data_IF_311994946059
#
_entry.id   IF_311994946059
#
_cell.length_a   1.000
_cell.length_b   1.000
_cell.length_c   1.000
_cell.angle_alpha   90.00
_cell.angle_beta   90.00
_cell.angle_gamma   90.00
#
_symmetry.space_group_name_H-M   'P 1'
#
loop_
_entity.id
_entity.type
_entity.pdbx_description
1 polymer ?
#
# COMPACT_ATOMS: atom_id res chain seq x y z
N UNK A 1 -6.29 -41.14 25.49
CA UNK A 1 -6.89 -41.44 24.60
C UNK A 1 -6.02 -41.20 23.24
N UNK A 2 -4.95 -41.87 23.08
CA UNK A 2 -4.52 -42.18 21.72
C UNK A 2 -5.24 -41.96 20.59
N UNK A 3 -4.52 -40.82 19.54
CA UNK A 3 -5.13 -40.80 18.66
C UNK A 3 -4.52 -41.67 17.41
N UNK A 4 -5.86 -42.13 16.64
CA UNK A 4 -5.48 -42.76 15.43
C UNK A 4 -4.44 -42.38 14.83
N UNK A 5 -3.65 -43.13 14.07
CA UNK A 5 -2.88 -42.94 13.17
C UNK A 5 -2.80 -41.71 11.34
N UNK A 6 -4.02 -42.04 11.36
CA UNK A 6 -4.82 -41.50 10.28
C UNK A 6 -4.96 -40.09 10.97
N UNK A 7 -5.88 -40.16 11.77
CA UNK A 7 -5.61 -38.82 12.73
C UNK A 7 -5.12 -37.54 12.76
N UNK A 8 -3.64 -38.24 13.67
CA UNK A 8 -2.40 -37.82 14.02
C UNK A 8 -1.78 -37.19 12.69
N UNK A 9 -1.86 -37.85 11.49
CA UNK A 9 -1.30 -36.94 10.42
C UNK A 9 -2.19 -35.94 9.52
N UNK A 10 -2.73 -35.62 9.96
CA UNK A 10 -4.17 -34.78 9.30
C UNK A 10 -4.19 -33.60 10.45
N UNK A 11 -3.71 -34.20 11.77
CA UNK A 11 -3.73 -32.65 12.87
C UNK A 11 -2.61 -31.83 12.48
N UNK A 12 -1.34 -32.89 12.36
CA UNK A 12 0.05 -32.65 12.36
C UNK A 12 -0.13 -31.29 10.96
N UNK A 13 -0.62 -31.69 9.99
CA UNK A 13 -0.68 -31.09 8.47
C UNK A 13 -1.66 -29.80 8.86
N UNK A 14 -2.96 -29.49 9.71
CA UNK A 14 -3.88 -28.52 10.22
C UNK A 14 -3.36 -27.49 11.23
N UNK A 15 -1.55 -27.95 11.88
CA UNK A 15 -1.14 -27.09 12.56
C UNK A 15 -0.52 -26.86 11.83
N UNK A 16 0.77 -27.11 11.14
CA UNK A 16 1.69 -26.73 9.77
C UNK A 16 1.03 -25.63 9.39
N UNK A 17 0.06 -25.60 8.52
CA UNK A 17 -1.25 -24.53 7.77
C UNK A 17 -1.36 -23.53 8.73
N UNK A 18 -1.63 -24.05 9.91
CA UNK A 18 -2.13 -22.83 10.85
C UNK A 18 -0.34 -22.04 11.37
N UNK A 19 0.52 -22.41 11.55
CA UNK A 19 1.74 -22.19 11.88
C UNK A 19 1.80 -21.06 10.78
N UNK A 20 2.05 -21.88 9.21
CA UNK A 20 2.34 -20.96 7.68
C UNK A 20 1.73 -19.60 7.75
N UNK A 21 0.41 -19.67 8.00
CA UNK A 21 -0.80 -18.60 7.83
C UNK A 21 0.15 -17.76 8.91
N UNK A 22 0.40 -17.82 10.18
CA UNK A 22 0.42 -16.92 11.50
C UNK A 22 1.65 -16.63 11.19
N UNK A 23 2.44 -17.32 10.31
CA UNK A 23 3.90 -16.39 10.07
C UNK A 23 3.46 -15.63 9.05
N UNK A 24 2.76 -15.65 7.99
CA UNK A 24 2.40 -15.14 6.88
C UNK A 24 1.73 -13.45 7.33
N UNK A 25 0.83 -13.90 8.22
CA UNK A 25 -0.17 -12.44 9.34
C UNK A 25 0.60 -11.97 9.86
N UNK A 26 1.57 -12.33 10.58
CA UNK A 26 2.41 -11.86 11.60
C UNK A 26 3.50 -10.91 10.58
N UNK A 27 4.41 -11.51 9.56
CA UNK A 27 5.08 -10.82 8.43
C UNK A 27 4.25 -9.79 7.89
N UNK A 28 3.38 -9.74 7.43
CA UNK A 28 2.27 -8.78 7.22
C UNK A 28 1.67 -7.43 8.04
N UNK A 29 1.36 -7.60 9.11
CA UNK A 29 1.08 -7.18 10.40
C UNK A 29 2.27 -6.59 10.70
N UNK A 30 3.78 -6.93 10.58
CA UNK A 30 4.79 -6.34 11.17
C UNK A 30 5.25 -5.22 9.81
N UNK A 31 5.02 -5.54 8.74
CA UNK A 31 5.51 -4.19 7.87
C UNK A 31 4.35 -3.36 7.68
N UNK A 32 3.17 -3.54 8.30
CA UNK A 32 2.21 -2.43 8.17
C UNK A 32 2.98 -1.42 9.41
N UNK A 33 3.12 -2.13 10.77
CA UNK A 33 3.95 -1.32 11.91
C UNK A 33 4.81 -0.89 11.70
N UNK A 34 5.76 -1.53 11.04
CA UNK A 34 7.20 -1.18 10.02
C UNK A 34 7.16 -0.19 9.52
N UNK A 35 6.28 0.05 8.52
CA UNK A 35 6.09 1.45 7.59
C UNK A 35 5.28 2.58 7.85
N UNK A 36 4.21 1.94 8.73
CA UNK A 36 3.37 3.02 9.43
C UNK A 36 2.18 3.22 8.62
N UNK A 37 2.12 1.94 8.11
CA UNK A 37 0.47 1.68 6.96
C UNK A 37 0.23 0.80 6.78
N UNK A 38 -1.46 1.10 6.39
CA UNK A 38 -2.60 -0.08 6.45
C UNK A 38 -2.43 -0.69 5.02
N UNK A 39 -1.33 -0.07 3.84
CA UNK A 39 -1.45 -0.92 2.90
C UNK A 39 0.23 -1.22 2.40
N UNK A 40 1.55 -1.80 2.91
CA UNK A 40 2.69 -1.63 3.12
C UNK A 40 3.09 -2.07 1.29
N UNK A 41 2.21 -2.82 0.60
CA UNK A 41 2.22 -3.24 -0.68
C UNK A 41 1.67 -2.73 -1.56
N UNK A 42 1.33 -2.40 -2.72
CA UNK A 42 0.69 -1.42 -3.64
C UNK A 42 0.98 -2.38 -4.94
N UNK A 43 0.18 -2.59 -5.59
CA UNK A 43 0.37 -3.62 -7.14
C UNK A 43 -0.03 -1.94 -7.85
N UNK A 44 0.88 -1.60 -8.86
CA UNK A 44 0.77 -0.63 -10.12
C UNK A 44 -0.72 -1.26 -10.89
N UNK A 45 -1.78 -0.26 -11.03
CA UNK A 45 -2.95 -1.20 -12.18
C UNK A 45 -2.72 -0.87 -13.23
N UNK A 46 -2.26 0.76 -13.81
CA UNK A 46 -2.22 1.34 -14.88
C UNK A 46 -0.64 1.64 -15.13
N UNK A 47 -0.83 2.32 -16.22
CA UNK A 47 0.58 3.47 -17.24
C UNK A 47 0.21 4.46 -16.70
N UNK A 48 -0.20 4.96 -15.70
CA UNK A 48 -0.24 6.43 -15.40
C UNK A 48 0.87 7.02 -14.84
N UNK A 49 1.64 6.62 -14.69
CA UNK A 49 3.16 6.97 -13.80
C UNK A 49 4.15 6.23 -14.88
N UNK A 50 4.01 6.04 -15.94
CA UNK A 50 5.46 5.59 -16.95
C UNK A 50 6.34 7.41 -16.73
N UNK A 51 7.59 7.16 -17.11
CA UNK A 51 8.30 6.22 -16.60
C UNK A 51 8.70 5.40 -15.48
N UNK A 52 8.72 6.20 -14.58
CA UNK A 52 8.76 6.16 -13.12
C UNK A 52 8.00 4.65 -12.67
N UNK A 53 7.02 4.29 -13.24
CA UNK A 53 6.28 3.08 -12.57
C UNK A 53 5.65 2.40 -13.64
N UNK A 54 5.98 1.33 -13.92
CA UNK A 54 5.44 0.41 -15.04
C UNK A 54 3.95 0.06 -14.32
N UNK A 55 2.60 -0.79 -15.11
CA UNK A 55 1.82 -1.52 -14.78
C UNK A 55 2.19 -3.08 -14.40
N UNK A 56 1.56 -3.35 -13.19
CA UNK A 56 1.98 -4.77 -12.79
C UNK A 56 3.60 -4.23 -11.47
N UNK A 57 4.12 -3.46 -11.50
CA UNK A 57 5.30 -2.97 -10.34
C UNK A 57 4.41 -3.21 -8.84
N UNK A 58 5.31 -3.66 -8.00
CA UNK A 58 4.85 -3.73 -6.82
C UNK A 58 5.67 -3.19 -5.63
N UNK A 59 4.91 -1.45 -5.24
CA UNK A 59 6.14 -1.06 -4.78
C UNK A 59 5.44 -0.87 -3.27
N UNK A 60 6.12 -0.63 -2.15
CA UNK A 60 6.52 -0.49 -0.82
C UNK A 60 6.18 0.96 -0.07
N UNK A 61 5.08 0.83 0.33
CA UNK A 61 4.34 2.21 0.92
C UNK A 61 5.10 2.63 2.12
N UNK A 62 5.19 3.62 2.76
CA UNK A 62 5.61 4.68 3.52
C UNK A 62 4.32 5.18 4.04
N UNK A 63 3.62 5.38 5.12
CA UNK A 63 3.08 6.70 6.03
C UNK A 63 4.15 6.90 6.35
N UNK A 64 3.33 8.63 5.96
CA UNK A 64 4.07 9.74 6.80
C UNK A 64 3.00 10.56 7.13
N UNK A 65 2.92 11.74 7.76
CA UNK A 65 2.66 12.92 7.91
C UNK A 65 2.23 13.59 6.78
N UNK A 66 0.96 14.41 6.51
CA UNK A 66 0.85 14.85 5.32
C UNK A 66 1.79 16.79 5.41
N UNK A 67 2.30 17.02 5.99
CA UNK A 67 3.45 17.85 6.56
C UNK A 67 4.59 17.61 5.71
N UNK A 68 5.15 16.72 5.85
CA UNK A 68 6.54 15.68 5.46
C UNK A 68 6.60 15.29 3.75
N UNK A 69 5.15 15.67 3.36
CA UNK A 69 5.49 15.06 1.51
C UNK A 69 5.66 16.52 1.14
N UNK A 70 6.50 16.38 0.15
CA UNK A 70 7.10 17.35 -0.77
C UNK A 70 6.99 17.21 -2.13
N UNK A 71 6.95 18.71 -2.58
CA UNK A 71 6.88 18.33 -4.44
C UNK A 71 8.13 17.83 -4.93
N UNK A 72 7.10 16.67 -5.77
CA UNK A 72 8.07 15.35 -6.37
C UNK A 72 7.91 14.33 -5.79
N UNK A 73 7.11 14.32 -4.45
CA UNK A 73 7.40 12.74 -4.05
C UNK A 73 5.94 12.13 -4.82
N UNK A 74 6.22 10.38 -5.11
CA UNK A 74 4.82 9.80 -5.32
C UNK A 74 4.05 9.37 -4.19
N UNK A 75 2.82 9.65 -4.38
CA UNK A 75 2.04 9.54 -2.96
C UNK A 75 1.02 8.57 -3.99
N UNK A 76 0.17 7.84 -2.69
CA UNK A 76 -0.72 6.88 -3.08
C UNK A 76 -2.19 7.50 -1.91
N UNK A 77 -3.40 8.01 -2.49
CA UNK A 77 -4.43 8.16 -1.98
C UNK A 77 -5.64 7.78 -2.15
N UNK A 78 -6.95 7.37 -2.25
CA UNK A 78 -7.95 7.84 -2.24
C UNK A 78 -8.31 8.89 -2.89
N UNK A 79 -8.75 8.85 -3.72
CA UNK A 79 -9.66 9.80 -4.45
C UNK A 79 -11.07 10.45 -4.14
N UNK A 80 -11.45 11.55 -4.54
CA UNK A 80 -13.06 12.31 -4.05
C UNK A 80 -14.04 10.94 -4.92
N UNK A 81 -13.24 10.44 -5.65
CA UNK A 81 -13.99 9.35 -6.65
C UNK A 81 -13.83 7.61 -5.82
N UNK A 82 -13.33 8.05 -5.07
CA UNK A 82 -13.17 6.38 -3.95
C UNK A 82 -12.46 5.24 -4.89
N UNK A 83 -11.52 5.93 -5.77
CA UNK A 83 -10.77 5.26 -6.02
C UNK A 83 -9.21 5.54 -6.34
N UNK A 84 -8.31 4.49 -5.51
CA UNK A 84 -7.18 4.59 -5.40
C UNK A 84 -6.25 4.57 -6.50
N UNK A 85 -5.09 6.05 -5.86
CA UNK A 85 -4.56 6.76 -6.98
C UNK A 85 -2.64 6.52 -6.39
N UNK A 86 -2.23 6.39 -7.57
CA UNK A 86 -0.99 6.50 -7.28
C UNK A 86 -0.06 7.62 -8.48
N UNK A 87 0.07 8.86 -7.99
CA UNK A 87 0.58 10.01 -8.51
C UNK A 87 1.63 11.03 -7.76
N UNK A 88 2.35 11.63 -8.81
CA UNK A 88 3.24 12.65 -8.14
C UNK A 88 2.74 14.01 -7.78
N UNK A 89 3.06 14.56 -6.94
CA UNK A 89 2.81 15.72 -6.28
C UNK A 89 3.47 16.99 -7.28
N UNK A 90 2.56 17.52 -7.71
CA UNK A 90 3.51 18.40 -8.24
C UNK A 90 3.08 19.82 -7.87
N UNK A 91 2.65 20.01 -6.42
CA UNK A 91 1.99 21.47 -6.29
C UNK A 91 1.40 21.08 -4.26
N UNK A 92 1.85 21.96 -3.69
CA UNK A 92 1.43 21.89 -2.51
C UNK A 92 0.74 23.38 -2.48
N UNK A 93 -0.21 23.89 -1.58
CA UNK A 93 -1.07 24.97 -1.14
C UNK A 93 -1.49 24.11 0.16
N UNK A 94 -1.35 25.36 1.51
CA UNK A 94 -2.08 25.33 2.34
C UNK A 94 -2.87 26.60 2.76
N UNK A 95 -4.03 25.87 2.44
CA UNK A 95 -5.64 26.54 2.43
C UNK A 95 -5.80 27.66 3.88
N UNK A 96 -6.42 28.83 3.68
CA UNK A 96 -7.10 29.67 4.71
C UNK A 96 -7.32 28.98 6.32
N UNK A 97 -7.75 27.57 6.29
CA UNK A 97 -7.91 27.03 7.44
C UNK A 97 -6.86 25.66 8.09
N UNK A 98 -5.62 26.36 7.50
CA UNK A 98 -4.47 25.09 7.53
C UNK A 98 -4.43 24.01 6.87
N UNK A 99 -5.70 23.66 6.08
CA UNK A 99 -5.58 22.18 5.73
C UNK A 99 -4.63 22.31 4.15
N UNK A 100 -3.83 21.34 4.09
CA UNK A 100 -2.77 21.18 3.36
C UNK A 100 -3.78 20.73 2.28
N UNK A 101 -3.90 20.81 0.64
CA UNK A 101 -4.27 20.62 -0.68
C UNK A 101 -2.48 20.22 -0.92
N UNK A 102 -2.50 19.10 -1.87
CA UNK A 102 -2.21 18.46 -2.56
C UNK A 102 -2.66 18.35 -4.56
N UNK A 103 -1.79 18.72 -4.85
CA UNK A 103 -2.24 18.13 -6.40
C UNK A 103 -1.34 17.22 -6.86
N UNK A 104 -1.96 16.70 -7.69
CA UNK A 104 -1.04 15.25 -8.43
C UNK A 104 -1.20 15.08 -9.44
N UNK A 105 -0.35 14.15 -10.39
CA UNK A 105 -0.30 14.17 -11.94
C UNK A 105 0.33 12.88 -11.83
N UNK A 106 -0.50 11.72 -12.78
CA UNK A 106 0.31 10.72 -13.21
C UNK A 106 1.35 11.44 -14.36
N UNK A 107 2.36 10.73 -13.91
CA UNK A 107 4.25 11.40 -14.94
C UNK A 107 3.23 11.02 -16.32
N UNK A 108 2.52 10.02 -16.76
CA UNK A 108 2.08 9.93 -18.24
C UNK A 108 1.03 10.95 -18.74
N UNK A 109 0.59 11.49 -17.42
CA UNK A 109 -1.25 11.97 -17.30
C UNK A 109 -0.81 13.56 -18.55
N UNK A 110 -1.65 14.07 -19.30
CA UNK A 110 -1.55 14.91 -20.04
C UNK A 110 -1.84 16.48 -18.86
N UNK A 111 -2.61 16.21 -17.91
CA UNK A 111 -3.19 17.27 -16.93
C UNK A 111 -3.05 17.05 -15.47
N UNK A 112 -3.55 17.36 -14.99
CA UNK A 112 -3.19 17.51 -13.48
C UNK A 112 -4.38 17.53 -12.65
N UNK A 113 -4.36 16.38 -11.27
CA UNK A 113 -5.51 16.33 -10.72
C UNK A 113 -5.31 17.14 -9.16
N UNK A 114 -6.90 17.06 -8.76
CA UNK A 114 -6.69 17.37 -7.50
C UNK A 114 -7.18 16.74 -6.45
#
# INVERSE_FOLDING_TARGET
>A
MSLRPEHRRVMIQLLTVLIIFLLVAGVYLGFQVALATTTPWVAVASGSMRPALEAGDLVIVKGVPATDIEVGDIIIFDSPRGVRTIHRVTRIQTLHNGTIQFKTKGDANPSEEL
#
